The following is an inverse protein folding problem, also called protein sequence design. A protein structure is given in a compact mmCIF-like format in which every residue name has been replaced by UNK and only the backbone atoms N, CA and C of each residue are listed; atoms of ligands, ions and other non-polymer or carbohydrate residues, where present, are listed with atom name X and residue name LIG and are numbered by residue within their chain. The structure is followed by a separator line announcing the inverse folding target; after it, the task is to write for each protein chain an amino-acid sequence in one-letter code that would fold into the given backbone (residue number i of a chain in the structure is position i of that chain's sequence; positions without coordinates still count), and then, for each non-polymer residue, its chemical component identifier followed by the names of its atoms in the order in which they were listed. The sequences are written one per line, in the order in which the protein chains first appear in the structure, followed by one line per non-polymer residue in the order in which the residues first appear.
data_IF_734625176336
#
_entry.id   IF_734625176336
#
_cell.length_a   1.000
_cell.length_b   1.000
_cell.length_c   1.000
_cell.angle_alpha   90.00
_cell.angle_beta   90.00
_cell.angle_gamma   90.00
#
_symmetry.space_group_name_H-M   'P 1'
#
loop_
_entity.id
_entity.type
_entity.pdbx_description
1 polymer ?
#
# COMPACT_ATOMS: atom_id res chain seq x y z
N UNK A 1 -15.94 5.80 -6.11
CA UNK A 1 -15.62 4.53 -5.75
C UNK A 1 -16.45 3.29 -5.97
N UNK A 2 -17.57 3.50 -6.21
CA UNK A 2 -18.50 2.81 -7.01
C UNK A 2 -18.24 2.19 -8.24
N UNK A 3 -17.67 3.20 -8.96
CA UNK A 3 -17.22 2.58 -10.94
C UNK A 3 -15.75 1.77 -10.58
N UNK A 4 -14.61 2.34 -9.74
CA UNK A 4 -13.95 2.01 -9.51
C UNK A 4 -13.87 -0.15 -8.94
N UNK A 5 -14.57 -0.38 -8.12
CA UNK A 5 -14.69 -1.47 -7.54
C UNK A 5 -15.49 -2.65 -8.59
N UNK A 6 -16.45 -2.21 -9.60
CA UNK A 6 -16.80 -2.73 -10.86
C UNK A 6 -16.12 -2.94 -11.75
N UNK A 7 -14.86 -1.90 -11.93
CA UNK A 7 -13.60 -2.05 -12.83
C UNK A 7 -14.45 -1.26 -14.10
N UNK A 8 -15.12 0.18 -14.17
CA UNK A 8 -15.95 0.65 -15.41
C UNK A 8 -15.18 1.99 -15.47
N UNK A 9 -14.02 2.16 -14.56
CA UNK A 9 -13.27 3.10 -14.75
C UNK A 9 -11.28 3.07 -14.10
N UNK A 10 -10.51 2.83 -15.24
CA UNK A 10 -9.22 2.97 -15.68
C UNK A 10 -8.53 4.22 -14.76
N UNK A 11 -7.22 3.90 -14.41
CA UNK A 11 -6.50 4.89 -13.96
C UNK A 11 -6.74 5.88 -12.80
N UNK A 12 -7.26 5.13 -11.90
CA UNK A 12 -7.62 5.34 -10.18
C UNK A 12 -7.07 4.82 -9.84
N UNK A 13 -5.59 4.94 -8.29
CA UNK A 13 -5.39 4.14 -7.72
C UNK A 13 -6.59 3.77 -6.51
N UNK A 14 -6.19 2.32 -6.14
CA UNK A 14 -6.72 1.82 -5.05
C UNK A 14 -5.82 2.25 -3.36
N UNK A 15 -6.57 2.16 -2.35
CA UNK A 15 -5.97 2.05 -1.31
C UNK A 15 -6.74 1.09 -0.50
N UNK A 16 -6.11 -0.22 0.14
CA UNK A 16 -6.88 -0.91 1.08
C UNK A 16 -6.51 -0.61 2.30
N UNK A 17 -6.98 -0.50 3.24
CA UNK A 17 -6.57 -0.95 4.68
C UNK A 17 -7.16 -1.51 5.59
N UNK A 18 -6.27 -2.25 7.02
CA UNK A 18 -6.72 -3.55 7.85
C UNK A 18 -7.84 -2.48 8.49
N UNK A 19 -9.18 -2.96 8.32
CA UNK A 19 -9.26 -2.51 9.80
C UNK A 19 -8.84 -2.88 11.34
N UNK A 20 -8.92 -1.25 12.20
CA UNK A 20 -8.41 -1.40 13.45
C UNK A 20 -8.48 -2.72 13.90
N UNK A 21 -7.69 -3.30 14.45
CA UNK A 21 -7.97 -4.31 15.62
C UNK A 21 -7.19 -4.04 16.39
N UNK A 22 -7.21 -5.00 17.55
CA UNK A 22 -6.26 -5.08 19.10
C UNK A 22 -4.85 -5.45 18.72
N UNK A 23 -4.55 -6.19 17.37
CA UNK A 23 -3.51 -6.61 16.94
C UNK A 23 -2.13 -5.34 16.11
N UNK A 24 -2.99 -4.15 15.96
CA UNK A 24 -2.36 -3.18 15.63
C UNK A 24 -1.41 -2.78 16.22
N UNK A 25 0.10 -2.81 15.66
CA UNK A 25 1.77 -2.54 16.58
C UNK A 25 1.67 -1.10 16.51
N UNK A 26 1.50 -0.17 15.45
CA UNK A 26 2.14 0.73 14.94
C UNK A 26 0.41 1.73 15.12
N UNK A 27 0.91 3.17 15.41
CA UNK A 27 -0.02 4.10 14.74
C UNK A 27 -0.45 4.58 13.09
N UNK A 28 -1.04 3.18 12.52
CA UNK A 28 -1.61 3.39 11.35
C UNK A 28 -2.50 4.54 10.29
N UNK A 29 -3.55 4.89 10.86
CA UNK A 29 -4.74 6.34 11.12
C UNK A 29 -3.57 7.36 10.09
N UNK A 30 -2.70 7.76 10.51
CA UNK A 30 -1.84 8.90 9.66
C UNK A 30 -1.33 8.55 8.51
N UNK A 31 -0.37 7.53 8.59
CA UNK A 31 0.03 7.13 7.20
C UNK A 31 -1.23 6.64 6.37
N UNK A 32 -2.06 6.08 6.34
CA UNK A 32 -3.56 5.81 5.28
C UNK A 32 -3.96 6.88 4.56
N UNK A 33 -3.83 8.41 6.02
CA UNK A 33 -5.23 9.45 5.21
C UNK A 33 -3.67 10.03 4.63
N UNK A 34 -2.54 10.07 4.65
CA UNK A 34 -1.35 10.50 4.03
C UNK A 34 -0.88 10.01 2.43
N UNK A 35 -1.12 8.33 2.53
CA UNK A 35 -1.32 7.74 1.08
C UNK A 35 -2.58 8.33 0.58
N UNK A 36 -3.63 8.32 1.12
CA UNK A 36 -4.74 8.50 0.92
C UNK A 36 -4.55 9.75 -0.03
N UNK A 37 -4.21 10.99 0.82
CA UNK A 37 -3.77 12.28 -0.40
C UNK A 37 -2.70 11.92 -1.44
N UNK A 38 -1.95 11.46 -1.19
CA UNK A 38 -0.68 10.73 -2.34
C UNK A 38 -1.16 10.23 -3.23
N UNK A 39 -2.05 9.37 -3.37
CA UNK A 39 -2.90 8.22 -4.33
C UNK A 39 -4.17 9.42 -5.14
N UNK A 40 -4.37 10.19 -4.54
CA UNK A 40 -5.58 11.52 -5.13
C UNK A 40 -4.58 12.15 -5.79
N UNK A 41 -3.41 12.35 -5.97
CA UNK A 41 -2.32 13.03 -6.66
C UNK A 41 -1.98 12.45 -8.41
N UNK A 42 -2.01 11.18 -8.42
CA UNK A 42 -1.76 10.60 -8.62
C UNK A 42 -2.64 10.15 -9.69
N UNK A 43 -2.45 9.88 -11.18
CA UNK A 43 -2.94 8.73 -12.40
C UNK A 43 -2.52 7.38 -12.93
N UNK A 44 -2.75 6.22 -11.87
CA UNK A 44 -2.29 5.28 -11.93
C UNK A 44 -3.11 3.73 -11.75
N UNK A 45 -3.24 3.01 -12.41
CA UNK A 45 -3.97 2.17 -12.43
C UNK A 45 -3.56 0.93 -11.47
N UNK A 46 -3.12 1.05 -9.59
CA UNK A 46 -2.54 0.51 -8.87
C UNK A 46 -3.23 0.62 -7.62
N UNK A 47 -3.06 -0.78 -7.13
CA UNK A 47 -3.55 -1.61 -5.58
C UNK A 47 -2.34 -0.94 -4.67
N UNK A 48 -2.80 -0.19 -3.04
CA UNK A 48 -1.86 -0.41 -2.38
C UNK A 48 -2.23 -0.42 -1.04
N UNK A 49 -1.62 -1.46 -0.90
CA UNK A 49 -2.19 -1.99 0.96
C UNK A 49 -1.25 -1.46 2.21
N UNK A 50 -2.38 -1.24 3.37
CA UNK A 50 -1.58 -0.71 4.64
C UNK A 50 -2.10 -1.63 5.62
N UNK A 51 -1.10 -2.37 6.09
CA UNK A 51 -1.54 -3.84 6.84
C UNK A 51 -1.04 -3.57 8.71
N UNK A 52 -1.68 -3.40 9.36
CA UNK A 52 -1.91 -3.59 10.87
C UNK A 52 -1.15 -4.58 11.72
N UNK A 53 -0.59 -5.81 11.11
CA UNK A 53 -0.02 -6.71 11.72
C UNK A 53 0.67 -7.32 10.91
N UNK A 54 1.67 -8.04 10.80
CA UNK A 54 2.84 -8.64 9.87
C UNK A 54 2.10 -10.63 9.59
N UNK A 55 1.23 -10.60 10.67
CA UNK A 55 0.50 -12.28 10.77
C UNK A 55 -0.68 -11.99 9.38
N UNK A 56 -1.60 -11.09 9.53
CA UNK A 56 -3.05 -11.43 8.64
C UNK A 56 -2.54 -10.64 7.01
N UNK A 57 -1.66 -9.75 7.89
CA UNK A 57 -1.41 -8.64 6.35
C UNK A 57 -1.12 -9.10 4.92
N UNK A 58 -0.01 -9.61 5.16
CA UNK A 58 0.47 -9.98 3.87
C UNK A 58 -0.36 -11.56 2.79
N UNK A 59 -1.19 -11.80 3.72
CA UNK A 59 -2.03 -12.81 2.61
C UNK A 59 -3.20 -12.27 2.62
N UNK A 60 -3.53 -11.25 3.26
CA UNK A 60 -5.11 -10.61 2.82
C UNK A 60 -4.54 -9.41 1.65
N UNK A 61 -3.74 -8.99 1.65
CA UNK A 61 -3.18 -8.06 0.80
C UNK A 61 -2.11 -8.59 -0.74
N UNK A 62 -1.35 -9.68 -0.44
CA UNK A 62 -1.36 -10.23 -1.75
C UNK A 62 -1.63 -10.16 -2.98
N UNK A 63 -2.96 -9.57 -3.04
CA UNK A 63 -3.71 -9.30 -3.94
C UNK A 63 -3.28 -7.68 -4.70
N UNK A 64 -2.61 -6.68 -3.87
CA UNK A 64 -2.20 -5.81 -4.24
C UNK A 64 -1.08 -5.71 -4.99
N UNK A 65 -0.73 -4.50 -5.59
CA UNK A 65 0.67 -4.82 -6.43
C UNK A 65 1.42 -4.53 -5.41
N UNK A 66 1.42 -3.57 -4.62
CA UNK A 66 2.32 -3.02 -3.38
C UNK A 66 1.71 -2.78 -1.80
N UNK A 67 2.27 -3.24 -0.89
CA UNK A 67 1.73 -2.93 0.18
C UNK A 67 2.95 -3.39 1.85
N UNK A 68 2.44 -2.30 2.82
CA UNK A 68 3.23 -2.52 3.94
C UNK A 68 2.31 -3.66 5.19
N UNK A 69 3.33 -4.15 5.60
CA UNK A 69 2.71 -4.42 7.09
C UNK A 69 3.73 -4.40 8.10
N UNK A 70 3.28 -3.13 9.15
CA UNK A 70 3.50 -2.64 10.26
C UNK A 70 3.80 -3.44 11.19
N UNK A 71 4.80 -3.22 12.20
CA UNK A 71 5.18 -4.18 13.56
C UNK A 71 5.24 -3.29 14.25
N UNK A 72 6.30 -3.11 15.64
CA UNK A 72 5.94 -2.74 16.84
C UNK A 72 7.29 -1.38 16.26
N UNK A 73 8.05 -1.44 15.16
CA UNK A 73 9.35 -0.88 15.02
C UNK A 73 9.68 -0.94 13.26
N UNK A 74 9.12 -1.98 12.63
CA UNK A 74 9.46 -1.64 11.60
C UNK A 74 8.74 -2.34 10.45
N UNK A 75 8.23 -1.90 9.04
CA UNK A 75 7.13 -2.18 8.47
C UNK A 75 7.89 -3.60 7.55
N UNK A 76 7.05 -4.83 7.08
CA UNK A 76 7.64 -5.67 6.01
C UNK A 76 7.03 -4.51 4.65
N UNK A 77 7.56 -4.50 3.79
CA UNK A 77 7.24 -4.20 2.34
C UNK A 77 6.74 -5.22 1.58
N UNK A 78 6.40 -5.13 0.56
CA UNK A 78 5.77 -6.58 -0.45
C UNK A 78 5.45 -5.79 -1.20
N UNK A 79 5.26 -6.59 -2.64
CA UNK A 79 4.69 -6.54 -3.76
C UNK A 79 4.55 -7.98 -4.50
N UNK A 80 3.36 -8.09 -5.03
CA UNK A 80 2.73 -8.97 -5.37
C UNK A 80 2.26 -9.86 -4.63
N UNK A 81 2.69 -9.89 -3.43
CA UNK A 81 2.46 -11.07 -2.18
C UNK A 81 3.84 -11.01 -1.91
N UNK A 82 4.93 -10.33 -2.46
CA UNK A 82 6.93 -10.87 -2.05
C UNK A 82 7.42 -10.49 -1.73
N UNK A 83 7.73 -10.34 -0.17
CA UNK A 83 8.80 -9.26 0.65
C UNK A 83 9.71 -8.46 -0.31
N UNK A 84 9.71 -7.56 -0.34
CA UNK A 84 11.05 -7.01 -1.11
C UNK A 84 11.93 -6.51 0.06
N UNK A 85 11.28 -6.03 1.27
CA UNK A 85 12.37 -5.39 1.98
C UNK A 85 12.06 -4.92 3.28
N UNK A 86 12.31 -5.13 4.74
CA UNK A 86 12.24 -4.77 5.87
C UNK A 86 12.40 -3.12 5.94
N UNK A 87 11.79 -2.35 6.39
CA UNK A 87 12.00 -0.72 6.81
C UNK A 87 12.02 -0.61 8.21
N UNK A 88 12.34 0.57 8.67
CA UNK A 88 12.21 1.54 10.00
C UNK A 88 10.90 2.03 10.08
N UNK A 89 9.99 1.62 10.61
CA UNK A 89 8.16 2.60 10.85
C UNK A 89 8.48 3.89 10.54
N UNK A 90 9.63 4.59 10.77
CA UNK A 90 9.61 5.77 10.55
C UNK A 90 10.19 6.38 8.76
N UNK A 91 10.43 5.13 8.15
CA UNK A 91 10.95 5.13 6.69
C UNK A 91 9.61 4.78 5.88
N UNK A 92 8.79 3.72 6.41
CA UNK A 92 7.55 2.97 5.95
C UNK A 92 6.95 4.51 4.58
N UNK A 93 6.87 5.40 5.24
CA UNK A 93 5.70 5.98 4.13
C UNK A 93 6.75 6.36 2.52
N UNK A 94 8.25 6.77 3.31
CA UNK A 94 8.52 6.92 2.11
C UNK A 94 8.99 5.74 1.06
N UNK A 95 9.58 4.72 1.77
CA UNK A 95 9.50 3.46 0.90
C UNK A 95 8.58 3.33 0.15
N UNK A 96 7.20 3.24 0.67
CA UNK A 96 5.74 3.06 0.23
C UNK A 96 5.95 4.02 -0.98
N UNK A 97 6.28 5.13 -0.92
CA UNK A 97 6.03 6.28 -2.17
C UNK A 97 7.13 5.98 -3.11
N UNK A 98 8.45 5.85 -2.72
CA UNK A 98 9.14 5.46 -3.95
C UNK A 98 9.16 4.05 -4.68
N UNK A 99 8.52 3.23 -4.04
CA UNK A 99 8.29 2.24 -4.54
C UNK A 99 7.03 2.07 -5.84
N UNK A 100 6.00 3.10 -4.85
CA UNK A 100 4.64 3.21 -6.09
C UNK A 100 5.56 4.11 -7.36
N UNK A 101 6.08 4.90 -7.25
CA UNK A 101 7.30 5.33 -8.39
C UNK A 101 7.58 4.69 -9.01
N UNK A 102 7.94 4.09 -8.91
CA UNK A 102 9.10 2.80 -9.86
C UNK A 102 8.11 1.81 -10.59
N UNK A 103 6.75 1.43 -9.40
CA UNK A 103 5.80 0.99 -10.29
C UNK A 103 5.42 1.58 -11.29
N UNK A 104 4.81 3.05 -10.92
CA UNK A 104 4.29 3.62 -12.18
C UNK A 104 5.22 4.02 -13.31
N UNK A 105 6.99 4.09 -13.31
CA UNK A 105 7.20 4.22 -14.16
C UNK A 105 7.66 3.03 -15.06
N UNK A 106 7.83 1.69 -14.38
CA UNK A 106 7.63 1.00 -14.96
C UNK A 106 6.70 0.38 -16.48
N UNK A 107 4.92 1.04 -15.43
CA UNK A 107 3.88 0.67 -16.19
C UNK A 107 3.66 2.05 -17.58
N UNK A 108 4.21 3.05 -17.40
CA UNK A 108 4.42 3.97 -18.70
C UNK A 108 5.60 3.73 -19.73
N UNK A 109 6.67 2.37 -18.95
CA UNK A 109 7.53 2.02 -20.17
C UNK A 109 7.12 0.84 -21.10
N UNK A 110 6.07 0.37 -20.17
CA UNK A 110 5.20 -0.72 -20.93
C UNK A 110 4.79 -0.50 -22.01
N UNK A 111 3.75 0.56 -21.89
CA UNK A 111 2.82 1.42 -22.66
C UNK A 111 3.20 1.55 -24.13
#
# INVERSE_FOLDING_TARGET
ALLRSFRLIEDVPDLVACPTCGRIQYDMIPLVKEMEDYLHSIKANITVAVMGCPVNGMQEASRADIGIAGGSKSGILFRKGKVIRTVPQAEIKQALIEEIEKIIEEQRSQK
#
